data_IF_484618134437
#
_entry.id   IF_484618134437
#
_cell.length_a   1.000
_cell.length_b   1.000
_cell.length_c   1.000
_cell.angle_alpha   90.00
_cell.angle_beta   90.00
_cell.angle_gamma   90.00
#
_symmetry.space_group_name_H-M   'P 1'
#
loop_
_entity.id
_entity.type
_entity.pdbx_description
1 polymer ?
#
# COMPACT_ATOMS: atom_id res chain seq x y z
N UNK A 1 49.68 51.65 9.03
CA UNK A 1 49.82 50.12 8.98
C UNK A 1 48.67 49.62 9.92
N UNK A 2 47.68 49.61 9.25
CA UNK A 2 46.65 48.33 10.05
C UNK A 2 46.33 47.98 8.91
N UNK A 3 46.76 46.51 8.86
CA UNK A 3 45.73 45.78 7.95
C UNK A 3 44.71 45.45 8.51
N UNK A 4 43.43 45.20 7.34
CA UNK A 4 42.01 44.84 7.03
C UNK A 4 42.24 43.25 7.91
N UNK A 5 41.62 42.64 8.95
CA UNK A 5 41.07 41.21 9.10
C UNK A 5 39.98 40.78 8.96
N UNK A 6 39.20 40.68 7.71
CA UNK A 6 37.95 40.17 7.42
C UNK A 6 37.90 38.90 8.11
N UNK A 7 36.53 38.94 9.12
CA UNK A 7 35.85 37.61 9.49
C UNK A 7 35.18 37.02 8.37
N UNK A 8 36.36 35.92 7.89
CA UNK A 8 35.45 34.65 7.15
C UNK A 8 34.00 34.38 7.95
N UNK A 9 33.31 34.48 6.99
CA UNK A 9 32.11 33.65 7.03
C UNK A 9 32.17 32.40 6.57
N UNK A 10 32.51 31.42 7.35
CA UNK A 10 32.14 30.16 7.12
C UNK A 10 30.45 29.80 6.70
N UNK A 11 30.33 29.69 5.58
CA UNK A 11 29.20 29.23 4.73
C UNK A 11 28.76 27.84 5.56
N UNK A 12 28.27 27.47 6.03
CA UNK A 12 27.67 25.86 6.65
C UNK A 12 27.13 25.91 5.56
N UNK A 13 26.73 25.84 4.41
CA UNK A 13 26.03 25.10 3.41
C UNK A 13 25.72 23.78 4.04
N UNK A 14 24.86 23.48 4.89
CA UNK A 14 24.27 22.47 5.23
C UNK A 14 23.83 21.94 3.88
N UNK A 15 24.06 20.23 3.15
CA UNK A 15 23.55 20.36 2.26
C UNK A 15 22.03 20.08 2.45
N UNK A 16 21.22 21.24 1.70
CA UNK A 16 19.70 21.08 1.95
C UNK A 16 19.68 20.75 0.89
N UNK A 17 19.27 19.18 0.50
CA UNK A 17 18.68 17.75 -0.27
C UNK A 17 17.34 18.65 -0.89
N UNK A 18 17.85 18.94 -2.48
CA UNK A 18 16.60 19.27 -3.24
C UNK A 18 15.62 18.42 -2.93
N UNK A 19 14.48 18.73 -2.20
CA UNK A 19 13.40 18.20 -2.58
C UNK A 19 12.81 18.06 -3.91
N UNK A 20 12.26 16.85 -4.59
CA UNK A 20 11.56 16.48 -5.96
C UNK A 20 10.75 16.34 -5.77
N UNK A 21 10.14 16.64 -7.10
CA UNK A 21 8.73 17.01 -6.74
C UNK A 21 8.41 15.73 -8.52
N UNK A 22 7.11 15.33 -8.45
CA UNK A 22 6.60 14.52 -9.35
C UNK A 22 5.33 14.73 -9.80
N UNK A 23 4.43 14.59 -10.75
CA UNK A 23 2.83 14.93 -11.04
C UNK A 23 3.08 13.06 -11.24
N UNK A 24 1.92 12.95 -10.67
CA UNK A 24 1.50 11.82 -10.96
C UNK A 24 0.28 11.72 -12.55
N UNK A 25 0.48 11.06 -13.19
CA UNK A 25 -0.58 10.61 -14.49
C UNK A 25 -1.06 9.56 -14.28
N UNK A 26 -2.46 9.39 -14.99
CA UNK A 26 -3.39 8.39 -14.86
C UNK A 26 -4.13 7.95 -13.64
N UNK A 27 -4.55 9.08 -12.80
CA UNK A 27 -5.16 9.01 -11.53
C UNK A 27 -6.89 9.10 -12.05
N UNK A 28 -8.14 8.18 -11.49
CA UNK A 28 -9.54 8.16 -11.78
C UNK A 28 -10.20 9.74 -11.63
N UNK A 29 -11.26 9.63 -12.45
CA UNK A 29 -12.13 10.28 -12.01
C UNK A 29 -11.71 11.71 -11.72
N UNK A 30 -10.94 12.17 -12.34
CA UNK A 30 -10.46 13.64 -13.32
C UNK A 30 -9.15 14.02 -11.39
N UNK A 31 -8.98 13.12 -11.19
CA UNK A 31 -8.26 13.64 -9.57
C UNK A 31 -6.70 13.96 -10.30
N UNK A 32 -6.09 14.82 -9.47
CA UNK A 32 -4.25 15.00 -9.98
C UNK A 32 -4.09 15.02 -8.50
N UNK A 33 -2.60 14.63 -8.71
CA UNK A 33 -1.88 14.65 -7.57
C UNK A 33 -0.61 14.85 -8.10
N UNK A 34 0.60 15.52 -7.16
CA UNK A 34 1.97 15.96 -6.66
C UNK A 34 2.14 15.24 -5.42
N UNK A 35 3.79 14.78 -5.81
CA UNK A 35 4.47 14.07 -4.78
C UNK A 35 5.72 14.99 -4.43
N UNK A 36 6.22 15.29 -3.34
CA UNK A 36 7.53 15.99 -3.25
C UNK A 36 8.17 14.55 -2.19
N UNK A 37 9.60 14.64 -2.25
CA UNK A 37 10.16 13.46 -1.54
C UNK A 37 11.59 14.30 -1.46
N UNK A 38 12.20 13.72 -0.02
CA UNK A 38 13.21 14.63 0.21
C UNK A 38 14.71 14.05 -0.99
N UNK A 39 14.32 13.13 -1.42
CA UNK A 39 15.59 12.67 -3.12
C UNK A 39 15.19 11.35 -3.03
N UNK A 40 15.84 11.28 -4.24
CA UNK A 40 16.00 10.26 -5.39
C UNK A 40 17.54 9.92 -5.76
N UNK A 41 17.82 8.83 -5.44
CA UNK A 41 18.91 7.99 -6.30
C UNK A 41 18.94 6.94 -6.83
N UNK A 42 19.54 7.65 -7.93
CA UNK A 42 19.45 6.76 -9.20
C UNK A 42 18.04 7.01 -9.60
N UNK A 43 17.43 5.28 -9.87
CA UNK A 43 15.50 5.43 -10.30
C UNK A 43 15.36 5.22 -8.82
N UNK A 44 15.80 5.43 -7.82
CA UNK A 44 14.87 5.23 -6.74
C UNK A 44 14.43 6.34 -5.75
N UNK A 45 13.67 6.93 -5.39
CA UNK A 45 13.37 7.87 -4.42
C UNK A 45 12.53 7.12 -2.96
N UNK A 46 13.15 8.03 -2.46
CA UNK A 46 12.37 8.01 -0.56
C UNK A 46 13.02 8.86 0.18
N UNK A 47 12.92 8.37 1.31
CA UNK A 47 12.78 9.62 2.40
C UNK A 47 11.27 10.30 3.26
N UNK A 48 11.36 11.96 3.53
CA UNK A 48 10.44 12.43 3.77
C UNK A 48 9.83 12.51 2.80
N UNK A 49 8.64 12.95 2.79
CA UNK A 49 7.56 13.42 1.46
C UNK A 49 5.81 13.69 1.97
N UNK A 50 5.68 14.28 0.84
CA UNK A 50 4.06 14.24 0.93
C UNK A 50 3.75 13.94 -0.65
N UNK A 51 2.15 13.86 -0.45
CA UNK A 51 1.52 13.43 -1.80
C UNK A 51 0.35 14.53 -1.38
N UNK A 52 0.15 15.61 -2.47
CA UNK A 52 -0.97 16.76 -2.57
C UNK A 52 -1.48 15.71 -3.88
N UNK A 53 -3.15 15.79 -3.47
CA UNK A 53 -3.99 15.43 -3.99
C UNK A 53 -5.52 16.39 -4.05
N UNK A 54 -5.58 16.53 -5.05
CA UNK A 54 -6.93 17.62 -5.25
C UNK A 54 -7.29 17.08 -6.52
N UNK A 55 -9.19 17.81 -6.39
CA UNK A 55 -9.84 17.63 -7.96
C UNK A 55 -10.19 19.33 -8.37
N UNK A 56 -10.12 19.44 -9.73
CA UNK A 56 -10.33 20.48 -9.57
C UNK A 56 -11.78 21.33 -9.76
N UNK A 57 -13.15 20.22 -9.70
CA UNK A 57 -14.21 20.58 -8.91
C UNK A 57 -14.68 21.16 -7.47
N UNK A 58 -13.40 20.60 -6.59
CA UNK A 58 -13.32 20.87 -5.07
C UNK A 58 -11.64 22.01 -5.15
N UNK A 59 -12.73 22.85 -4.12
CA UNK A 59 -11.70 23.91 -3.61
C UNK A 59 -10.73 23.52 -2.47
N UNK A 60 -10.79 21.75 -1.93
CA UNK A 60 -9.35 21.60 -1.48
C UNK A 60 -8.21 20.93 -1.72
N UNK A 61 -7.15 21.29 -0.88
CA UNK A 61 -6.18 20.25 -1.32
C UNK A 61 -6.16 19.02 -0.49
N UNK A 62 -5.43 17.91 -0.50
CA UNK A 62 -5.79 17.50 0.90
C UNK A 62 -4.12 16.66 0.81
N UNK A 63 -3.36 16.64 1.52
CA UNK A 63 -2.19 16.60 1.92
C UNK A 63 -1.64 15.66 3.06
N UNK A 64 -1.07 14.43 2.66
CA UNK A 64 -1.11 13.19 3.35
C UNK A 64 1.02 12.83 3.04
N UNK A 65 1.24 13.23 4.48
CA UNK A 65 2.64 13.23 5.02
C UNK A 65 3.31 11.92 5.23
N UNK A 66 4.56 11.26 4.88
CA UNK A 66 4.65 10.36 5.09
C UNK A 66 6.53 10.38 5.45
N UNK A 67 6.83 10.00 6.38
CA UNK A 67 8.31 9.92 6.68
C UNK A 67 9.19 9.01 5.73
N UNK A 68 8.59 8.48 5.27
CA UNK A 68 9.57 7.27 4.33
C UNK A 68 8.62 6.87 3.09
N UNK A 69 8.15 7.81 2.34
CA UNK A 69 7.89 7.31 0.62
C UNK A 69 8.83 6.54 0.16
N UNK A 70 8.34 5.75 -0.53
CA UNK A 70 9.45 4.69 -1.33
C UNK A 70 8.89 4.47 -2.39
N UNK A 71 9.28 4.91 -3.71
CA UNK A 71 8.98 4.29 -5.60
C UNK A 71 9.91 4.86 -6.17
N UNK A 72 9.78 3.86 -7.11
CA UNK A 72 10.82 4.49 -8.61
C UNK A 72 10.62 5.51 -9.24
N UNK A 73 11.50 6.19 -9.46
CA UNK A 73 11.85 7.72 -10.59
C UNK A 73 10.51 7.67 -11.59
N UNK A 74 10.09 8.47 -11.81
CA UNK A 74 9.30 9.21 -13.16
C UNK A 74 10.08 9.43 -13.74
N UNK A 75 9.66 9.29 -15.48
CA UNK A 75 10.19 10.09 -16.57
C UNK A 75 9.94 11.65 -16.06
N UNK A 76 10.63 12.35 -16.62
CA UNK A 76 10.66 13.87 -16.83
C UNK A 76 10.05 14.30 -15.84
N UNK A 77 10.01 14.01 -14.61
CA UNK A 77 9.21 14.36 -13.33
C UNK A 77 7.53 13.95 -13.42
N UNK A 78 7.27 13.03 -14.32
CA UNK A 78 6.12 12.15 -14.23
C UNK A 78 6.30 10.63 -13.65
N UNK A 79 5.30 10.06 -12.61
CA UNK A 79 5.13 8.74 -12.81
C UNK A 79 3.47 8.35 -12.74
N UNK A 80 3.35 7.27 -13.33
CA UNK A 80 2.23 6.48 -13.51
C UNK A 80 1.22 6.44 -11.79
N UNK A 81 0.23 6.25 -12.10
CA UNK A 81 -0.17 5.95 -10.84
C UNK A 81 0.18 4.67 -10.48
N UNK A 82 0.12 3.64 -11.44
CA UNK A 82 0.31 2.39 -11.05
C UNK A 82 2.03 2.19 -10.14
N UNK A 83 2.88 3.62 -10.54
CA UNK A 83 4.31 2.88 -10.18
C UNK A 83 4.53 4.57 -9.09
N UNK A 84 3.48 4.81 -8.49
CA UNK A 84 3.29 6.14 -7.70
C UNK A 84 3.28 5.28 -6.10
N UNK A 85 4.05 5.96 -5.51
CA UNK A 85 3.73 5.69 -4.21
C UNK A 85 2.31 5.90 -3.23
N UNK A 86 1.06 6.46 -4.10
CA UNK A 86 -0.25 6.45 -4.19
C UNK A 86 -1.03 5.46 -4.52
N UNK A 87 -2.12 4.93 -4.47
CA UNK A 87 -2.65 3.69 -4.59
C UNK A 87 -4.55 4.79 -4.71
N UNK A 88 -5.45 4.60 -5.81
CA UNK A 88 -6.74 5.32 -5.63
C UNK A 88 -7.81 3.72 -6.07
N UNK A 89 -8.32 3.40 -5.07
CA UNK A 89 -9.36 2.80 -5.47
C UNK A 89 -10.69 2.77 -4.56
N UNK A 90 -11.60 1.93 -4.82
CA UNK A 90 -12.33 2.19 -3.71
C UNK A 90 -12.24 1.15 -2.58
N UNK A 91 -12.19 0.59 -2.13
CA UNK A 91 -11.47 -0.46 -0.67
C UNK A 91 -12.31 -0.53 0.06
N UNK A 92 -13.75 0.18 0.29
CA UNK A 92 -14.93 0.58 1.38
C UNK A 92 -16.09 0.10 0.74
N UNK A 93 -16.01 -0.71 -1.16
CA UNK A 93 -17.33 -0.81 -2.10
C UNK A 93 -18.63 -0.52 -1.75
N UNK A 94 -18.14 1.51 -1.58
CA UNK A 94 -19.14 2.19 -1.61
C UNK A 94 -19.40 3.34 -2.60
N UNK A 95 -18.36 2.83 -3.59
CA UNK A 95 -18.30 3.39 -5.34
C UNK A 95 -17.34 4.74 -4.80
N UNK A 96 -16.90 5.25 -3.85
CA UNK A 96 -16.25 6.05 -3.49
C UNK A 96 -14.71 5.43 -4.04
N UNK A 97 -14.10 6.44 -3.89
CA UNK A 97 -12.14 6.32 -4.52
C UNK A 97 -11.27 6.73 -3.13
N UNK A 98 -11.37 5.76 -2.23
CA UNK A 98 -10.45 6.06 -1.17
C UNK A 98 -8.43 5.89 -1.71
N UNK A 99 -7.71 5.99 -0.97
CA UNK A 99 -6.66 6.27 -1.46
C UNK A 99 -5.61 5.64 0.19
N UNK A 100 -4.62 4.74 -0.46
CA UNK A 100 -3.18 4.77 0.11
C UNK A 100 -1.85 5.19 0.01
N UNK A 101 -1.16 5.85 0.63
CA UNK A 101 0.13 6.21 0.91
C UNK A 101 1.07 5.86 1.45
N UNK A 102 1.98 5.43 0.69
CA UNK A 102 3.00 4.42 1.33
C UNK A 102 3.87 4.83 2.64
N UNK A 103 4.36 4.32 3.32
CA UNK A 103 5.25 4.32 4.59
C UNK A 103 6.23 3.60 4.55
N UNK A 104 6.62 3.09 3.58
CA UNK A 104 7.99 2.66 3.82
C UNK A 104 7.53 0.88 3.50
N UNK A 105 8.65 0.13 3.58
CA UNK A 105 8.79 -1.38 3.73
C UNK A 105 8.64 -2.53 4.85
N UNK A 106 7.83 -2.11 5.81
CA UNK A 106 7.81 -2.11 7.90
C UNK A 106 6.94 -3.10 7.58
N UNK A 107 6.29 -3.57 6.55
CA UNK A 107 5.31 -4.73 7.04
C UNK A 107 6.16 -6.24 7.25
N UNK A 108 5.31 -7.45 7.00
CA UNK A 108 5.74 -8.69 6.95
C UNK A 108 7.07 -9.06 5.47
N UNK A 109 8.36 -9.80 6.04
CA UNK A 109 9.40 -10.22 5.17
C UNK A 109 9.59 -8.41 4.29
N UNK A 110 9.27 -7.16 4.60
CA UNK A 110 9.83 -6.05 4.59
C UNK A 110 9.19 -6.03 3.20
N UNK A 111 8.16 -6.01 3.22
CA UNK A 111 6.53 -5.93 2.16
C UNK A 111 6.11 -4.20 2.29
N UNK A 112 5.90 -3.61 1.66
CA UNK A 112 5.21 -1.90 1.68
C UNK A 112 4.39 -2.24 2.61
N UNK A 113 4.53 -0.85 3.20
CA UNK A 113 2.62 -0.43 4.37
C UNK A 113 2.69 0.85 3.47
N UNK A 114 1.32 0.76 4.09
CA UNK A 114 0.18 2.14 3.58
C UNK A 114 -0.54 2.94 4.66
N UNK A 115 -0.52 4.06 5.01
CA UNK A 115 -1.68 4.68 5.67
C UNK A 115 -2.45 4.69 4.46
N UNK A 116 -3.71 4.10 5.06
CA UNK A 116 -5.29 4.19 4.53
C UNK A 116 -6.13 5.15 4.45
N UNK A 117 -6.54 5.99 3.92
CA UNK A 117 -7.62 7.36 3.71
C UNK A 117 -9.36 6.44 2.92
N UNK A 118 -10.31 6.55 4.02
CA UNK A 118 -11.42 6.11 3.10
C UNK A 118 -11.44 8.34 2.63
N UNK A 119 -12.38 8.04 1.52
CA UNK A 119 -12.98 9.35 1.11
C UNK A 119 -14.65 9.08 1.54
N UNK A 120 -14.81 10.51 2.38
CA UNK A 120 -15.78 10.98 2.55
C UNK A 120 -16.70 11.91 1.49
N UNK A 121 -17.52 12.33 2.50
CA UNK A 121 -18.43 13.14 1.72
C UNK A 121 -17.60 14.28 1.28
N UNK A 122 -17.89 15.38 0.10
CA UNK A 122 -17.15 16.41 -0.61
C UNK A 122 -15.52 16.15 -0.85
N UNK A 123 -15.15 15.14 -1.11
CA UNK A 123 -14.09 14.92 -1.61
C UNK A 123 -13.27 15.00 0.17
N UNK A 124 -13.38 15.39 1.44
CA UNK A 124 -12.73 15.24 1.86
C UNK A 124 -11.90 13.69 2.69
N UNK A 125 -10.75 13.00 3.25
CA UNK A 125 -10.38 11.93 3.47
C UNK A 125 -9.96 11.87 4.90
N UNK A 126 -10.87 10.51 5.82
CA UNK A 126 -10.20 10.32 6.67
C UNK A 126 -9.45 9.01 6.93
N UNK A 127 -8.72 9.02 7.71
CA UNK A 127 -7.83 7.87 8.48
C UNK A 127 -8.31 6.81 8.59
N UNK A 128 -7.89 5.53 8.05
CA UNK A 128 -8.70 4.25 8.17
C UNK A 128 -7.89 3.21 8.96
N UNK A 129 -7.63 3.25 10.10
CA UNK A 129 -7.06 2.39 10.57
C UNK A 129 -6.67 0.71 10.57
N UNK A 130 -8.00 0.54 10.59
CA UNK A 130 -8.44 -1.01 10.55
C UNK A 130 -7.73 -1.44 9.22
N UNK A 131 -7.89 -0.75 7.88
CA UNK A 131 -7.20 -1.04 7.05
C UNK A 131 -6.10 -0.66 6.69
N UNK A 132 -5.31 0.23 7.68
CA UNK A 132 -3.92 0.76 7.85
C UNK A 132 -3.41 -0.98 8.16
N UNK A 133 -3.42 -1.38 9.06
CA UNK A 133 -3.35 -2.26 9.98
C UNK A 133 -3.16 -3.84 8.82
N UNK A 134 -4.26 -3.84 7.84
CA UNK A 134 -4.01 -4.86 7.05
C UNK A 134 -2.40 -4.87 6.82
N UNK A 135 -1.95 -3.98 5.90
CA UNK A 135 -0.85 -3.54 5.40
C UNK A 135 0.58 -3.63 6.34
N UNK A 136 0.54 -3.52 7.34
CA UNK A 136 1.52 -3.66 8.69
C UNK A 136 1.07 -5.17 8.79
N UNK A 137 0.24 -5.77 8.78
CA UNK A 137 -0.13 -7.26 9.25
C UNK A 137 0.61 -8.06 8.41
N UNK A 138 0.30 -8.11 6.73
CA UNK A 138 0.47 -8.61 6.10
C UNK A 138 1.01 -8.55 4.80
N UNK A 139 1.56 -8.92 3.81
CA UNK A 139 2.69 -8.50 2.70
C UNK A 139 1.82 -7.81 1.76
N UNK A 140 2.36 -6.50 1.82
CA UNK A 140 1.76 -5.48 1.06
C UNK A 140 0.63 -5.08 1.12
N UNK A 141 0.11 -4.11 -0.19
CA UNK A 141 -1.34 -3.79 -0.30
C UNK A 141 -2.07 -5.18 -0.49
N UNK A 142 -3.42 -5.05 0.20
CA UNK A 142 -4.33 -6.17 0.05
C UNK A 142 -5.33 -5.74 -1.20
N UNK A 143 -5.07 -7.15 -2.48
CA UNK A 143 -5.81 -7.03 -3.18
C UNK A 143 -7.50 -6.65 -3.14
N UNK A 144 -8.47 -6.18 -3.60
CA UNK A 144 -9.78 -5.69 -4.05
C UNK A 144 -10.20 -6.79 -4.79
N UNK A 145 -11.26 -7.22 -4.48
CA UNK A 145 -12.08 -8.32 -5.09
C UNK A 145 -13.78 -7.87 -4.81
N UNK A 146 -14.72 -7.04 -6.30
CA UNK A 146 -15.49 -6.20 -6.33
C UNK A 146 -16.32 -7.24 -6.27
N UNK A 147 -16.43 -8.42 -7.24
CA UNK A 147 -17.31 -9.32 -7.22
C UNK A 147 -18.22 -9.86 -5.79
N UNK A 148 -16.54 -9.93 -4.62
CA UNK A 148 -17.29 -11.01 -3.68
C UNK A 148 -17.25 -9.81 -2.59
N UNK A 149 -17.08 -8.15 -2.78
CA UNK A 149 -16.96 -7.41 -2.13
C UNK A 149 -15.96 -7.46 -0.64
N UNK A 150 -14.83 -8.44 -1.46
CA UNK A 150 -13.56 -8.67 -0.05
C UNK A 150 -12.46 -8.49 -0.37
N UNK A 151 -11.40 -7.59 0.72
CA UNK A 151 -10.23 -7.54 0.69
C UNK A 151 -9.20 -8.80 1.11
N UNK A 152 -8.27 -9.35 0.22
CA UNK A 152 -7.97 -10.04 0.19
C UNK A 152 -6.53 -9.72 0.54
N UNK A 153 -5.53 -10.26 1.61
CA UNK A 153 -4.36 -10.47 2.19
C UNK A 153 -3.59 -11.51 1.44
N UNK A 154 -2.32 -11.29 1.66
CA UNK A 154 -1.22 -12.49 1.68
C UNK A 154 -0.17 -12.52 2.86
N UNK A 155 0.06 -13.26 3.27
CA UNK A 155 1.28 -14.09 4.33
C UNK A 155 2.21 -14.68 3.81
N UNK A 156 3.39 -15.21 4.19
CA UNK A 156 4.26 -16.25 4.49
C UNK A 156 4.82 -16.48 5.81
N UNK A 157 3.81 -17.77 6.71
CA UNK A 157 4.34 -17.93 7.19
C UNK A 157 5.48 -18.48 7.65
N UNK A 158 6.28 -19.30 6.90
CA UNK A 158 7.93 -19.76 7.08
C UNK A 158 7.94 -19.71 5.40
N UNK A 159 9.02 -20.60 4.93
CA UNK A 159 9.53 -20.77 3.64
C UNK A 159 8.95 -21.21 2.73
N UNK A 160 7.66 -22.14 3.34
CA UNK A 160 7.11 -22.86 2.29
C UNK A 160 5.20 -22.43 2.19
N UNK A 161 5.30 -22.33 3.51
CA UNK A 161 3.57 -21.89 3.75
C UNK A 161 3.34 -20.41 3.43
N UNK A 162 2.40 -20.29 2.81
CA UNK A 162 1.71 -19.44 1.80
C UNK A 162 -0.10 -19.37 1.99
N UNK A 163 -0.09 -17.65 2.87
CA UNK A 163 -1.35 -17.71 3.49
C UNK A 163 -1.81 -16.87 2.61
N UNK A 164 -3.29 -16.88 2.50
CA UNK A 164 -4.48 -16.01 2.07
C UNK A 164 -5.64 -16.37 2.40
N UNK A 165 -5.81 -14.78 2.97
CA UNK A 165 -7.18 -14.49 3.77
C UNK A 165 -8.04 -12.99 2.89
N UNK A 166 -9.40 -13.46 3.21
CA UNK A 166 -10.56 -12.55 2.71
C UNK A 166 -11.31 -12.21 3.65
N UNK A 167 -11.50 -10.91 3.81
CA UNK A 167 -12.19 -9.78 4.91
C UNK A 167 -13.06 -9.15 4.04
N UNK A 168 -14.35 -9.05 4.98
CA UNK A 168 -15.70 -8.01 4.69
C UNK A 168 -15.06 -6.77 5.56
N UNK A 169 -15.10 -5.46 4.59
CA UNK A 169 -15.30 -4.76 5.07
C UNK A 169 -16.90 -3.81 5.47
N UNK A 170 -17.12 -3.21 6.56
CA UNK A 170 -18.22 -2.73 6.60
C UNK A 170 -18.16 -1.03 7.57
N UNK A 171 -18.97 -0.22 7.26
CA UNK A 171 -18.72 0.79 7.44
C UNK A 171 -18.59 1.31 8.66
N UNK A 172 -18.49 0.48 10.12
CA UNK A 172 -18.17 0.88 11.21
C UNK A 172 -16.73 0.60 11.70
N UNK A 173 -15.73 0.64 10.50
CA UNK A 173 -14.05 0.23 10.18
C UNK A 173 -14.09 -1.38 10.37
N UNK A 174 -14.93 -2.17 10.22
CA UNK A 174 -15.06 -3.59 10.87
C UNK A 174 -14.67 -4.67 9.81
N UNK A 175 -13.16 -5.46 10.35
CA UNK A 175 -12.91 -6.27 9.27
C UNK A 175 -13.45 -7.45 9.96
N UNK A 176 -13.80 -8.40 9.14
CA UNK A 176 -14.69 -9.53 9.20
C UNK A 176 -13.72 -10.83 8.47
N UNK A 177 -13.31 -11.74 8.80
CA UNK A 177 -12.42 -12.95 8.31
C UNK A 177 -13.64 -13.51 8.14
N UNK A 178 -13.65 -14.42 6.51
CA UNK A 178 -14.54 -15.20 6.11
C UNK A 178 -13.60 -16.23 5.37
N UNK A 179 -12.93 -16.59 4.59
CA UNK A 179 -12.09 -16.93 4.66
C UNK A 179 -10.72 -16.91 4.67
N UNK A 180 -9.93 -18.21 5.10
CA UNK A 180 -8.84 -18.21 4.88
C UNK A 180 -8.24 -19.60 4.35
N UNK A 181 -6.68 -19.50 3.64
CA UNK A 181 -6.52 -20.27 2.98
C UNK A 181 -4.81 -20.67 2.83
N UNK A 182 -4.68 -21.47 3.86
CA UNK A 182 -3.22 -22.05 3.93
C UNK A 182 -2.77 -23.37 2.53
N UNK A 183 -1.20 -22.52 1.69
CA UNK A 183 -0.89 -23.65 1.39
C UNK A 183 0.75 -23.81 1.66
N UNK A 184 0.74 -25.47 1.88
CA UNK A 184 2.25 -25.07 2.58
C UNK A 184 2.58 -26.76 1.65
N UNK A 185 4.18 -26.36 1.27
CA UNK A 185 5.00 -26.77 0.28
C UNK A 185 6.26 -27.34 1.02
N UNK A 186 5.94 -27.43 2.87
CA UNK A 186 7.31 -27.87 3.31
C UNK A 186 7.80 -29.46 2.71
N UNK A 187 7.06 -30.15 2.22
CA UNK A 187 7.14 -31.59 1.97
C UNK A 187 7.49 -31.51 0.57
N UNK A 188 8.51 -32.32 0.00
CA UNK A 188 9.14 -31.97 -1.64
C UNK A 188 7.83 -32.70 -2.60
N UNK A 189 7.15 -34.21 -1.86
CA UNK A 189 6.06 -34.87 -2.07
C UNK A 189 4.97 -34.41 -2.47
N UNK A 190 4.53 -33.99 -1.44
CA UNK A 190 3.09 -33.30 -1.36
C UNK A 190 2.97 -31.85 -1.49
N UNK A 191 1.77 -31.35 -1.52
CA UNK A 191 1.06 -29.52 -1.19
C UNK A 191 -0.36 -29.88 -0.47
N UNK A 192 -0.08 -29.19 0.67
CA UNK A 192 -1.08 -29.54 1.92
C UNK A 192 -1.80 -27.85 1.71
N UNK A 193 -3.62 -28.53 1.82
CA UNK A 193 -3.90 -27.32 1.30
C UNK A 193 -5.41 -26.84 1.84
N UNK A 194 -4.86 -26.09 3.10
CA UNK A 194 -6.81 -26.07 4.16
C UNK A 194 -7.17 -24.57 3.91
N UNK A 195 -8.16 -25.06 3.80
CA UNK A 195 -9.41 -24.12 3.48
C UNK A 195 -10.42 -23.94 5.05
N UNK A 196 -10.51 -22.89 5.07
CA UNK A 196 -11.71 -22.26 6.40
C UNK A 196 -12.64 -21.35 5.63
N UNK A 197 -13.74 -22.01 5.64
CA UNK A 197 -14.94 -20.83 5.21
C UNK A 197 -16.00 -20.62 6.39
N UNK A 198 -16.19 -18.90 6.66
CA UNK A 198 -17.09 -18.74 7.88
C UNK A 198 -18.07 -17.81 7.27
N UNK A 199 -19.50 -18.69 7.46
CA UNK A 199 -20.93 -18.23 6.88
C UNK A 199 -21.44 -17.02 7.79
N UNK A 200 -22.35 -16.34 7.52
CA UNK A 200 -23.03 -15.21 7.44
C UNK A 200 -23.63 -15.43 9.02
N UNK A 201 -23.43 -16.11 10.11
CA UNK A 201 -24.03 -17.01 11.18
C UNK A 201 -22.67 -17.25 12.25
N UNK A 202 -21.91 -16.82 11.74
CA UNK A 202 -20.22 -17.46 12.19
C UNK A 202 -19.85 -18.89 12.36
N UNK A 203 -20.70 -19.55 11.83
CA UNK A 203 -20.21 -20.92 11.89
C UNK A 203 -19.24 -21.38 10.78
N UNK A 204 -18.26 -21.97 11.35
CA UNK A 204 -16.75 -22.46 10.19
C UNK A 204 -17.40 -24.00 9.48
N UNK A 205 -16.11 -23.78 8.46
CA UNK A 205 -16.55 -24.98 7.65
C UNK A 205 -14.72 -24.99 7.29
N UNK A 206 -14.31 -26.01 8.07
CA UNK A 206 -12.40 -26.25 7.64
C UNK A 206 -12.49 -27.69 6.66
N UNK A 207 -11.47 -27.71 5.42
CA UNK A 207 -10.79 -28.82 4.63
C UNK A 207 -9.68 -28.48 3.96
N UNK A 208 -9.61 -29.90 4.38
CA UNK A 208 -8.09 -30.23 4.36
C UNK A 208 -7.82 -31.08 3.21
N UNK A 209 -6.93 -30.95 2.12
CA UNK A 209 -6.43 -31.61 0.92
C UNK A 209 -5.13 -31.76 0.66
N UNK A 210 -4.74 -33.02 0.25
CA UNK A 210 -3.26 -33.01 0.17
C UNK A 210 -3.57 -33.17 -1.64
N UNK A 211 -2.44 -32.87 -2.15
CA UNK A 211 -2.21 -33.01 -3.50
C UNK A 211 -0.60 -33.40 -3.99
N UNK A 212 -0.58 -34.35 -4.88
CA UNK A 212 1.10 -34.19 -5.54
C UNK A 212 1.53 -33.29 -5.95
N UNK A 213 2.80 -32.93 -6.27
CA UNK A 213 3.00 -31.72 -6.57
C UNK A 213 2.93 -31.45 -8.57
N UNK A 214 2.88 -32.17 -8.86
CA UNK A 214 2.24 -32.35 -10.70
C UNK A 214 0.64 -32.54 -10.31
N UNK A 215 -0.02 -32.61 -9.36
CA UNK A 215 -2.00 -32.49 -9.70
C UNK A 215 -1.93 -31.05 -8.93
N UNK A 216 -1.11 -30.39 -8.14
CA UNK A 216 -1.20 -29.26 -7.71
C UNK A 216 -0.77 -28.21 -9.02
N UNK A 217 0.15 -28.47 -9.58
CA UNK A 217 0.73 -27.48 -10.54
C UNK A 217 -0.85 -27.38 -12.06
N UNK A 218 -1.16 -28.66 -12.32
CA UNK A 218 -1.91 -28.89 -13.23
C UNK A 218 -3.66 -27.99 -12.62
N UNK A 219 -4.23 -27.89 -11.19
CA UNK A 219 -5.04 -27.48 -10.47
C UNK A 219 -4.91 -24.94 -10.83
N UNK A 220 -3.42 -25.09 -10.84
CA UNK A 220 -3.49 -23.74 -11.22
C UNK A 220 -2.45 -23.40 -12.14
N UNK A 221 -2.63 -23.99 -13.64
CA UNK A 221 -2.53 -23.55 -15.01
C UNK A 221 -3.80 -22.51 -15.02
#
# INVERSE_FOLDING_TARGET
MKKYLMLFALFAAAGAQAKEFFRVTDLPDGWQAHISVEGCKDNHCGGKGAVFLYHPKQETTNVFKSDDLIFERGEGGKISAAKSPLIMKDFTFDGRKDIAVATGNKGPKNSPTYDIYEQGEYGYFGSNYSLTELTKNYMGMFRVDNKQKALIVTNEVDCCTRIEERYRYSPEYILTLFYSRSVDTSDEDKVVVTETRTDRRGNEKTTTRTYTPAQWQRLNK
#
